data_IF_537918833946
#
_entry.id   IF_537918833946
#
_cell.length_a   1.000
_cell.length_b   1.000
_cell.length_c   1.000
_cell.angle_alpha   90.00
_cell.angle_beta   90.00
_cell.angle_gamma   90.00
#
_symmetry.space_group_name_H-M   'P 1'
#
loop_
_entity.id
_entity.type
_entity.pdbx_description
1 polymer ?
#
# COMPACT_ATOMS: atom_id res chain seq x y z
N UNK A 1 -4.06 11.85 -0.41
CA UNK A 1 -3.95 11.28 -1.82
C UNK A 1 -2.41 12.07 -2.28
N UNK A 2 -1.23 10.74 -2.30
CA UNK A 2 0.08 11.82 -3.32
C UNK A 2 -0.10 12.04 -4.70
N UNK A 3 0.27 12.79 -5.69
CA UNK A 3 0.47 12.66 -6.81
C UNK A 3 0.31 11.98 -7.25
N UNK A 4 -0.79 11.74 -8.75
CA UNK A 4 -0.78 10.86 -9.91
C UNK A 4 0.60 10.59 -10.69
N UNK A 5 1.64 9.76 -10.76
CA UNK A 5 3.01 9.89 -11.13
C UNK A 5 3.01 8.93 -12.58
N UNK A 6 3.54 8.88 -13.46
CA UNK A 6 3.82 7.98 -14.47
C UNK A 6 5.26 7.53 -14.24
N UNK A 7 5.39 6.13 -13.88
CA UNK A 7 6.11 5.18 -13.49
C UNK A 7 6.96 4.30 -15.19
N UNK A 8 7.89 4.49 -14.90
CA UNK A 8 8.92 3.51 -16.16
C UNK A 8 8.36 1.73 -15.94
N UNK A 9 8.24 1.54 -14.84
CA UNK A 9 7.77 0.17 -14.12
C UNK A 9 6.45 0.12 -14.84
N UNK A 10 6.63 -1.36 -15.44
CA UNK A 10 5.05 -2.14 -15.35
C UNK A 10 4.34 -2.76 -14.29
N UNK A 11 3.03 -2.62 -14.64
CA UNK A 11 1.94 -2.86 -13.54
C UNK A 11 2.51 -4.21 -12.97
N UNK A 12 2.79 -5.30 -13.56
CA UNK A 12 2.61 -6.16 -12.94
C UNK A 12 4.14 -6.22 -11.92
N UNK A 13 5.42 -5.44 -12.14
CA UNK A 13 6.62 -5.38 -11.56
C UNK A 13 5.86 -4.67 -10.34
N UNK A 14 5.27 -3.71 -10.09
CA UNK A 14 4.59 -2.83 -8.75
C UNK A 14 3.36 -3.18 -8.37
N UNK A 15 3.01 -4.31 -8.82
CA UNK A 15 1.81 -5.53 -8.10
C UNK A 15 3.30 -5.87 -7.06
N UNK A 16 4.28 -6.78 -7.90
CA UNK A 16 4.96 -7.69 -7.08
C UNK A 16 5.66 -6.74 -5.66
N UNK A 17 6.47 -5.55 -6.55
CA UNK A 17 6.67 -4.98 -4.50
C UNK A 17 5.92 -4.16 -4.32
N UNK A 18 4.38 -4.09 -4.41
CA UNK A 18 3.56 -3.74 -3.28
C UNK A 18 3.19 -5.22 -2.62
N UNK A 19 2.74 -5.85 -2.91
CA UNK A 19 2.95 -7.41 -2.09
C UNK A 19 4.28 -7.60 -0.92
N UNK A 20 5.57 -7.67 -1.80
CA UNK A 20 6.75 -8.05 -1.10
C UNK A 20 7.37 -6.91 -0.37
N UNK A 21 6.88 -5.85 -0.58
CA UNK A 21 8.03 -4.40 0.24
C UNK A 21 7.13 -3.70 1.08
N UNK A 22 5.46 -3.70 0.76
CA UNK A 22 4.45 -3.64 2.09
C UNK A 22 4.07 -4.06 2.29
N UNK A 23 3.97 -5.54 2.17
CA UNK A 23 3.08 -6.64 2.82
C UNK A 23 2.04 -7.16 2.36
N UNK A 24 1.35 -6.44 1.37
CA UNK A 24 0.26 -6.68 0.88
C UNK A 24 -0.14 -8.28 0.78
N UNK A 25 -1.70 -8.46 1.29
CA UNK A 25 -1.66 -10.09 1.49
C UNK A 25 -2.90 -10.38 0.61
N UNK A 26 -3.09 -11.61 -0.24
CA UNK A 26 -3.81 -12.02 -1.27
C UNK A 26 -5.23 -12.06 -0.88
N UNK A 27 -5.73 -12.53 -1.65
CA UNK A 27 -7.48 -12.60 -0.95
C UNK A 27 -6.97 -14.63 0.00
N UNK A 28 -6.51 -14.95 -0.85
CA UNK A 28 -6.32 -16.38 0.31
C UNK A 28 -5.72 -16.48 1.46
N UNK A 29 -4.65 -15.49 1.41
CA UNK A 29 -4.01 -15.39 2.80
C UNK A 29 -4.50 -14.68 3.91
N UNK A 30 -5.58 -13.51 3.24
CA UNK A 30 -6.79 -12.82 3.79
C UNK A 30 -7.64 -13.53 4.27
N UNK A 31 -8.61 -14.38 3.38
CA UNK A 31 -9.19 -15.45 4.13
C UNK A 31 -8.70 -16.55 5.00
N UNK A 32 -7.52 -16.95 5.26
CA UNK A 32 -6.56 -17.84 5.99
C UNK A 32 -6.28 -16.85 7.47
N UNK A 33 -6.62 -15.85 7.34
CA UNK A 33 -5.75 -14.58 8.16
C UNK A 33 -7.51 -14.12 9.14
N UNK A 34 -8.45 -14.46 8.21
CA UNK A 34 -9.69 -14.64 9.13
C UNK A 34 -10.43 -15.27 9.67
N UNK A 35 -9.56 -16.63 9.19
CA UNK A 35 -9.88 -18.01 9.74
C UNK A 35 -9.66 -18.15 11.73
N UNK A 36 -8.20 -17.49 11.63
CA UNK A 36 -7.58 -17.67 12.63
C UNK A 36 -7.32 -16.79 13.39
N UNK A 37 -7.81 -15.20 13.63
CA UNK A 37 -7.37 -14.50 14.37
C UNK A 37 -9.02 -14.02 14.55
N UNK A 38 -9.37 -13.55 15.98
CA UNK A 38 -10.36 -12.85 16.23
C UNK A 38 -10.94 -11.69 15.53
N UNK A 39 -12.32 -11.86 15.00
CA UNK A 39 -13.25 -10.55 14.35
C UNK A 39 -12.55 -9.16 14.63
N UNK A 40 -12.22 -9.07 15.86
CA UNK A 40 -11.48 -7.74 16.57
C UNK A 40 -10.64 -7.32 15.46
N UNK A 41 -9.70 -7.84 14.71
CA UNK A 41 -8.81 -6.97 13.64
C UNK A 41 -9.39 -6.37 12.82
N UNK A 42 -9.21 -4.95 12.57
CA UNK A 42 -9.16 -4.27 11.45
C UNK A 42 -9.11 -4.49 9.87
N UNK A 43 -8.63 -5.85 9.73
CA UNK A 43 -8.59 -6.50 8.38
C UNK A 43 -9.40 -6.42 7.14
N UNK A 44 -10.55 -6.18 7.43
CA UNK A 44 -11.74 -6.01 6.79
C UNK A 44 -12.30 -4.84 6.40
N UNK A 45 -11.91 -3.86 6.96
CA UNK A 45 -12.78 -2.11 7.09
C UNK A 45 -11.71 -1.68 5.40
N UNK A 46 -11.71 -1.74 4.70
CA UNK A 46 -11.14 -1.06 3.25
C UNK A 46 -10.37 -2.07 2.88
N UNK A 47 -10.19 -3.03 3.05
CA UNK A 47 -9.01 -4.18 1.97
C UNK A 47 -9.75 -4.66 0.97
N UNK A 48 -8.92 -4.21 -0.42
CA UNK A 48 -9.49 -4.37 -1.59
C UNK A 48 -8.12 -4.97 -2.44
N UNK A 49 -8.61 -5.67 -2.90
CA UNK A 49 -7.29 -6.77 -3.87
C UNK A 49 -7.78 -7.03 -5.76
N UNK A 50 -8.11 -5.78 -6.19
CA UNK A 50 -8.53 -6.26 -7.68
C UNK A 50 -7.49 -6.22 -8.53
N UNK A 51 -7.25 -7.06 -9.69
CA UNK A 51 -6.06 -7.87 -10.35
C UNK A 51 -7.01 -7.65 -11.55
N UNK A 52 -6.35 -7.25 -12.52
CA UNK A 52 -6.02 -7.65 -14.20
C UNK A 52 -4.63 -7.70 -14.37
N UNK A 53 -4.06 -8.91 -14.52
CA UNK A 53 -2.77 -8.67 -15.15
C UNK A 53 -2.64 -8.29 -16.46
N UNK A 54 -1.13 -7.01 -16.14
CA UNK A 54 -0.90 -6.36 -17.34
C UNK A 54 -1.97 -5.19 -17.63
N UNK A 55 -2.74 -4.91 -16.60
CA UNK A 55 -3.46 -3.97 -17.05
C UNK A 55 -4.16 -3.26 -16.12
N UNK A 56 -4.04 -4.04 -14.67
CA UNK A 56 -4.68 -2.83 -13.81
C UNK A 56 -4.56 -3.80 -12.17
N UNK A 57 -4.27 -2.98 -11.17
CA UNK A 57 -4.50 -3.28 -10.22
C UNK A 57 -4.99 -1.94 -8.92
N UNK A 58 -5.71 -2.64 -8.08
CA UNK A 58 -6.16 -1.70 -6.71
C UNK A 58 -5.94 -2.67 -5.86
N UNK A 59 -4.97 -1.98 -4.61
CA UNK A 59 -5.18 -2.45 -3.55
C UNK A 59 -5.05 -1.92 -2.63
N UNK A 60 -6.30 -2.32 -1.74
CA UNK A 60 -6.13 -1.31 -0.47
C UNK A 60 -6.06 -2.30 0.72
N UNK A 61 -5.25 -2.01 1.81
CA UNK A 61 -5.44 -2.51 3.33
C UNK A 61 -4.43 -2.08 4.46
N UNK A 62 -4.79 -2.17 5.24
CA UNK A 62 -3.52 -2.17 6.71
C UNK A 62 -1.85 -2.48 6.16
N UNK A 63 -0.77 -1.84 5.98
CA UNK A 63 0.29 -2.73 6.10
C UNK A 63 1.26 -2.30 7.46
N UNK A 64 2.08 -2.27 7.76
CA UNK A 64 3.18 -2.26 8.35
C UNK A 64 3.86 -1.20 7.38
N UNK A 65 4.76 0.05 8.50
CA UNK A 65 5.49 0.83 8.18
C UNK A 65 6.31 1.04 9.54
N UNK A 66 7.87 1.22 9.11
CA UNK A 66 8.83 1.61 10.23
C UNK A 66 8.97 3.29 9.94
N UNK A 67 8.70 3.36 11.65
CA UNK A 67 9.30 4.99 11.81
C UNK A 67 10.10 5.09 12.92
N UNK A 68 11.17 5.72 13.24
CA UNK A 68 11.85 6.14 14.22
C UNK A 68 12.48 4.30 15.12
N UNK A 69 12.66 3.15 13.75
CA UNK A 69 12.71 2.08 14.78
C UNK A 69 11.38 1.12 15.54
N UNK A 70 10.57 2.28 15.52
CA UNK A 70 9.51 1.21 15.78
C UNK A 70 8.32 0.36 14.93
N UNK A 71 7.86 -0.77 14.57
CA UNK A 71 6.72 -0.66 13.49
C UNK A 71 5.61 -0.57 13.82
N UNK A 72 4.68 0.27 12.60
CA UNK A 72 3.55 0.72 13.05
C UNK A 72 2.52 0.47 12.15
N UNK A 73 1.56 0.40 11.98
CA UNK A 73 0.52 -0.10 10.48
C UNK A 73 -0.48 1.51 9.99
N UNK A 74 -0.59 1.43 9.33
CA UNK A 74 -0.45 2.22 8.07
C UNK A 74 -1.54 1.92 7.09
N UNK A 75 -2.94 2.54 7.39
CA UNK A 75 -3.87 2.15 5.69
C UNK A 75 -3.16 2.83 4.25
N UNK A 76 -2.96 1.79 3.66
CA UNK A 76 -2.67 2.23 2.31
C UNK A 76 -3.04 1.97 1.04
N UNK A 77 -4.10 2.58 0.06
CA UNK A 77 -4.78 2.42 -1.17
C UNK A 77 -3.44 2.81 -2.53
N UNK A 78 -3.42 1.68 -3.17
CA UNK A 78 -2.26 1.92 -4.42
C UNK A 78 -3.43 1.16 -5.59
N UNK A 79 -2.99 2.78 -6.15
CA UNK A 79 -3.63 1.93 -8.03
C UNK A 79 -2.41 2.19 -8.74
N UNK A 80 -2.87 1.00 -9.76
CA UNK A 80 -1.45 0.90 -10.51
C UNK A 80 -2.58 0.47 -12.15
N UNK A 81 -2.11 1.75 -13.58
CA UNK A 81 -3.00 1.14 -14.75
C UNK A 81 -1.58 1.28 -15.37
N UNK A 82 -1.70 0.21 -16.74
CA UNK A 82 -0.97 0.30 -17.87
C UNK A 82 -1.32 1.89 -18.71
N UNK A 83 -0.22 2.30 -18.81
CA UNK A 83 0.48 3.35 -19.66
C UNK A 83 1.57 3.19 -20.70
N UNK A 84 1.50 3.01 -21.46
CA UNK A 84 2.28 2.84 -22.78
C UNK A 84 3.14 1.61 -22.58
N UNK A 85 4.08 2.02 -22.46
CA UNK A 85 5.55 0.44 -22.02
C UNK A 85 5.60 0.62 -20.24
N UNK A 86 5.16 2.05 -19.58
CA UNK A 86 4.94 1.75 -18.07
C UNK A 86 3.53 2.01 -17.36
N UNK A 87 3.67 2.83 -16.51
CA UNK A 87 2.32 2.82 -15.43
C UNK A 87 1.76 3.89 -15.08
N UNK A 88 1.01 4.20 -15.05
CA UNK A 88 0.66 5.57 -13.81
C UNK A 88 0.32 5.05 -12.34
N UNK A 89 0.27 5.58 -11.36
CA UNK A 89 0.44 5.35 -10.25
C UNK A 89 0.03 6.10 -9.30
N UNK A 90 -1.32 6.04 -8.58
CA UNK A 90 -1.83 6.13 -7.42
C UNK A 90 -1.55 6.13 -6.06
N UNK A 91 -0.79 6.84 -5.12
CA UNK A 91 -1.09 6.18 -3.49
C UNK A 91 -1.97 6.92 -2.81
N UNK A 92 -2.31 6.62 -1.54
CA UNK A 92 -3.28 7.14 -0.68
C UNK A 92 -3.01 6.50 0.99
N UNK A 93 -2.45 7.16 1.19
CA UNK A 93 -2.10 6.15 3.13
C UNK A 93 -3.03 7.41 3.77
N UNK A 94 -3.65 7.01 5.25
CA UNK A 94 -3.88 7.25 6.06
C UNK A 94 -2.98 6.70 7.38
N UNK A 95 -2.70 7.31 8.46
CA UNK A 95 -2.17 7.00 9.80
C UNK A 95 -2.99 7.46 11.13
N UNK A 96 -2.87 6.63 12.19
CA UNK A 96 -3.59 6.97 13.17
C UNK A 96 -3.75 8.66 13.64
N UNK A 97 -4.70 8.67 13.72
CA UNK A 97 -4.13 10.73 14.26
C UNK A 97 -3.71 10.61 15.59
N UNK A 98 -4.43 9.83 16.37
CA UNK A 98 -4.48 9.66 17.78
C UNK A 98 -3.10 9.60 18.09
N UNK A 99 -1.99 8.56 16.92
CA UNK A 99 -0.36 8.59 16.96
C UNK A 99 0.25 10.29 16.72
N UNK A 100 0.59 10.80 17.68
CA UNK A 100 1.78 12.14 17.13
C UNK A 100 3.18 11.86 16.72
N UNK A 101 3.55 10.56 16.85
CA UNK A 101 4.80 10.24 16.18
C UNK A 101 4.41 10.08 14.78
N UNK A 102 3.07 9.10 14.29
CA UNK A 102 2.97 9.22 12.85
C UNK A 102 2.29 10.07 11.99
N UNK A 103 1.65 10.85 12.89
CA UNK A 103 0.42 12.10 12.24
C UNK A 103 1.61 13.52 12.12
N UNK A 104 2.78 13.37 12.66
CA UNK A 104 3.62 15.01 12.30
C UNK A 104 3.89 14.92 10.88
N UNK A 105 4.35 15.95 10.22
CA UNK A 105 4.71 16.32 8.82
C UNK A 105 5.72 15.86 8.36
N UNK A 106 6.80 15.75 9.64
CA UNK A 106 8.05 15.60 8.86
C UNK A 106 7.98 13.58 8.79
N UNK A 107 7.41 12.70 9.43
CA UNK A 107 7.28 11.38 9.46
C UNK A 107 6.34 11.16 8.20
N UNK A 108 5.67 12.06 7.98
CA UNK A 108 4.13 11.92 7.30
C UNK A 108 4.98 12.28 5.96
N UNK A 109 5.57 13.23 5.35
CA UNK A 109 6.91 13.46 4.32
C UNK A 109 7.83 11.90 3.95
N UNK A 110 8.21 11.60 5.14
CA UNK A 110 8.98 10.42 5.03
C UNK A 110 8.25 8.87 4.58
N UNK A 111 6.85 8.62 4.76
CA UNK A 111 6.68 7.78 4.58
C UNK A 111 5.73 8.19 2.96
N UNK A 112 5.77 9.46 2.50
CA UNK A 112 5.39 9.65 1.25
C UNK A 112 6.63 9.39 0.50
N UNK A 113 7.83 9.92 0.38
CA UNK A 113 9.07 9.49 -0.03
C UNK A 113 9.28 7.84 -0.15
N UNK A 114 9.53 7.37 0.76
CA UNK A 114 9.34 5.66 0.82
C UNK A 114 8.15 4.81 0.15
N UNK A 115 6.82 5.64 0.07
CA UNK A 115 5.88 4.87 -1.35
C UNK A 115 6.57 5.72 -2.86
N UNK A 116 7.31 6.35 -2.67
CA UNK A 116 7.62 7.20 -3.98
C UNK A 116 8.53 6.22 -4.47
N UNK A 117 9.76 6.14 -3.74
CA UNK A 117 10.98 5.57 -3.95
C UNK A 117 10.26 3.74 -4.64
N UNK A 118 9.88 3.01 -3.49
CA UNK A 118 9.43 1.62 -4.06
C UNK A 118 8.46 1.94 -5.35
N UNK A 119 7.56 2.69 -5.43
CA UNK A 119 7.06 2.73 -6.66
C UNK A 119 7.82 3.76 -7.37
N UNK A 120 8.96 3.93 -7.37
CA UNK A 120 9.09 4.87 -8.65
C UNK A 120 10.57 4.15 -9.18
N UNK A 121 10.24 3.63 -10.28
CA UNK A 121 11.70 3.51 -11.16
C UNK A 121 11.89 4.46 -12.49
#
# INVERSE_FOLDING_TARGET
MLPNRKSRVDVDTLYGRAMTRFGFKSPEQIAIYRKTVDRTYLVDQGYKHEKQSGAFYHLAQTVPYAVVGVSRAMWLELKFSKNGTGSNVTAEFCVDPADPIASSSNNRQKISARIQEILGG
#
